data_IF_299722050587
#
_entry.id   IF_299722050587
#
_cell.length_a   1.000
_cell.length_b   1.000
_cell.length_c   1.000
_cell.angle_alpha   90.00
_cell.angle_beta   90.00
_cell.angle_gamma   90.00
#
_symmetry.space_group_name_H-M   'P 1'
#
loop_
_entity.id
_entity.type
_entity.pdbx_description
1 polymer ?
#
# COMPACT_ATOMS: atom_id res chain seq x y z
N UNK A 1 -25.01 -5.03 3.26
CA UNK A 1 -24.32 -5.05 3.59
C UNK A 1 -23.15 -5.48 2.46
N UNK A 2 -22.18 -5.03 1.74
CA UNK A 2 -22.02 -5.34 1.28
C UNK A 2 -20.66 -6.82 1.80
N UNK A 3 -20.11 -7.76 1.03
CA UNK A 3 -18.76 -8.54 1.70
C UNK A 3 -17.94 -7.23 1.86
N UNK A 4 -17.21 -7.01 2.60
CA UNK A 4 -16.30 -5.86 2.52
C UNK A 4 -15.04 -7.41 2.14
N UNK A 5 -14.54 -7.26 0.90
CA UNK A 5 -13.52 -7.90 0.53
C UNK A 5 -11.76 -7.72 1.46
N UNK A 6 -11.26 -8.63 2.31
CA UNK A 6 -10.22 -8.45 2.17
C UNK A 6 -9.33 -8.06 1.61
N UNK A 7 -8.19 -6.78 2.12
CA UNK A 7 -7.37 -6.39 1.41
C UNK A 7 -6.50 -7.01 1.01
N UNK A 8 -6.20 -7.86 -0.43
CA UNK A 8 -5.71 -8.46 -0.73
C UNK A 8 -3.80 -7.24 -0.93
N UNK A 9 -2.81 -8.09 -0.61
CA UNK A 9 -2.05 -7.67 -0.21
C UNK A 9 -1.16 -7.06 -2.22
N UNK A 10 -0.80 -5.94 -2.24
CA UNK A 10 -0.89 -5.11 -3.10
C UNK A 10 0.70 -5.92 -4.29
N UNK A 11 0.57 -6.04 -5.03
CA UNK A 11 1.94 -7.15 -5.93
C UNK A 11 2.95 -5.67 -6.00
N UNK A 12 4.21 -5.56 -6.64
CA UNK A 12 5.13 -5.05 -7.45
C UNK A 12 4.84 -4.70 -8.36
N UNK A 13 3.74 -4.98 -8.86
CA UNK A 13 2.97 -5.30 -10.13
C UNK A 13 1.95 -4.11 -9.76
N UNK A 14 1.11 -4.79 -8.94
CA UNK A 14 -0.40 -3.24 -8.75
C UNK A 14 0.50 -1.51 -8.41
N UNK A 15 1.81 -1.92 -7.75
CA UNK A 15 2.68 -0.43 -7.70
C UNK A 15 2.75 0.45 -8.67
N UNK A 16 3.50 -0.84 -9.90
CA UNK A 16 3.91 0.30 -11.38
C UNK A 16 2.68 0.19 -11.64
N UNK A 17 1.40 -0.49 -11.77
CA UNK A 17 0.40 -0.07 -12.46
C UNK A 17 -0.27 1.42 -11.71
N UNK A 18 -0.25 1.65 -10.47
CA UNK A 18 -0.73 2.52 -9.93
C UNK A 18 0.54 3.68 -10.11
N UNK A 19 1.99 3.78 -10.22
CA UNK A 19 2.57 4.86 -10.81
C UNK A 19 2.77 5.08 -12.04
N UNK A 20 1.93 4.32 -13.03
CA UNK A 20 2.10 4.45 -14.35
C UNK A 20 1.06 5.30 -14.41
N UNK A 21 -0.18 5.00 -13.95
CA UNK A 21 -1.31 5.90 -13.69
C UNK A 21 -1.46 7.08 -13.51
N UNK A 22 -0.95 7.83 -12.30
CA UNK A 22 -0.22 8.75 -12.05
C UNK A 22 0.91 9.09 -12.93
N UNK A 23 1.21 8.69 -13.83
CA UNK A 23 2.38 9.95 -14.70
C UNK A 23 3.89 9.56 -14.17
N UNK A 24 4.15 8.91 -13.15
CA UNK A 24 5.80 9.33 -12.29
C UNK A 24 6.30 7.90 -13.35
N UNK A 25 5.93 6.71 -13.42
CA UNK A 25 6.43 5.60 -14.50
C UNK A 25 6.17 5.54 -16.10
N UNK A 26 7.75 6.03 -16.61
CA UNK A 26 7.60 6.02 -17.45
C UNK A 26 7.22 4.69 -18.52
N UNK A 27 6.03 4.64 -19.83
CA UNK A 27 5.66 3.09 -20.47
C UNK A 27 6.43 2.49 -20.78
N UNK A 28 6.28 0.98 -20.04
CA UNK A 28 7.24 -0.20 -20.41
C UNK A 28 8.37 0.17 -19.44
N UNK A 29 8.54 0.80 -18.12
CA UNK A 29 9.64 0.81 -17.29
C UNK A 29 8.94 0.21 -15.95
N UNK A 30 9.63 -0.39 -15.07
CA UNK A 30 9.93 -0.87 -13.59
C UNK A 30 9.61 0.13 -12.55
N UNK A 31 8.81 0.21 -12.03
CA UNK A 31 9.44 0.63 -10.35
C UNK A 31 11.11 -0.08 -9.56
N UNK A 32 11.83 0.90 -9.85
CA UNK A 32 13.61 0.66 -9.21
C UNK A 32 12.91 0.20 -7.53
N UNK A 33 14.32 -0.72 -7.07
CA UNK A 33 14.14 -0.83 -5.71
C UNK A 33 14.37 -0.09 -5.13
N UNK A 34 14.63 1.37 -5.02
CA UNK A 34 14.54 2.54 -4.41
C UNK A 34 13.41 3.06 -4.29
N UNK A 35 12.95 3.00 -5.56
CA UNK A 35 11.38 3.98 -5.75
C UNK A 35 10.35 2.99 -4.81
N UNK A 36 10.40 1.67 -4.49
CA UNK A 36 9.81 0.97 -4.11
C UNK A 36 9.96 0.72 -2.65
N UNK A 37 11.42 0.64 -1.99
CA UNK A 37 11.31 0.92 -0.60
C UNK A 37 10.87 2.35 -0.12
N UNK A 38 11.17 3.30 -1.10
CA UNK A 38 10.52 4.63 -0.67
C UNK A 38 8.90 4.57 -0.40
N UNK A 39 8.48 4.04 -1.63
CA UNK A 39 6.68 3.73 -1.29
C UNK A 39 6.56 2.87 -0.11
N UNK A 40 7.42 1.66 0.40
CA UNK A 40 7.03 1.30 1.17
C UNK A 40 6.91 1.88 2.75
N UNK A 41 8.61 2.86 2.65
CA UNK A 41 8.85 3.74 3.91
C UNK A 41 7.68 4.94 4.50
N UNK A 42 6.85 5.36 3.08
CA UNK A 42 5.62 6.25 2.92
C UNK A 42 4.93 5.60 3.62
N UNK A 43 4.50 4.21 3.25
CA UNK A 43 3.09 3.93 3.96
C UNK A 43 3.60 3.43 5.25
N UNK A 44 4.13 2.75 5.16
CA UNK A 44 4.71 2.54 7.05
C UNK A 44 4.15 3.55 7.86
N UNK A 45 4.51 4.84 7.49
CA UNK A 45 4.39 6.47 8.08
C UNK A 45 2.66 6.29 8.32
N UNK A 46 1.91 5.91 6.80
CA UNK A 46 0.69 6.19 6.88
C UNK A 46 -0.06 5.10 7.99
N UNK A 47 0.09 4.25 8.16
CA UNK A 47 0.23 2.93 9.09
C UNK A 47 0.67 2.87 10.60
N UNK A 48 1.34 3.67 10.95
CA UNK A 48 1.61 3.97 11.90
C UNK A 48 0.73 5.62 12.16
N UNK A 49 0.47 6.45 11.49
CA UNK A 49 -1.01 7.44 11.76
C UNK A 49 -1.80 6.59 12.02
N UNK A 50 -2.15 5.47 11.34
CA UNK A 50 -3.61 4.72 11.42
C UNK A 50 -3.10 4.14 12.70
N UNK A 51 -2.33 4.22 13.17
CA UNK A 51 -2.80 2.99 14.65
C UNK A 51 -3.46 3.84 15.60
N UNK A 52 -3.64 4.79 15.55
CA UNK A 52 -4.59 5.82 16.47
C UNK A 52 -5.91 5.88 16.05
N UNK A 53 -6.12 4.96 14.51
CA UNK A 53 -7.88 5.59 14.48
C UNK A 53 -8.13 3.61 14.41
N UNK A 54 -8.80 3.65 15.45
CA UNK A 54 -9.23 2.26 16.01
C UNK A 54 -10.75 1.58 15.88
N UNK A 55 -10.84 0.37 14.33
CA UNK A 55 -12.74 0.11 15.25
C UNK A 55 -12.80 -1.54 15.74
N UNK A 56 -13.69 -1.93 15.14
CA UNK A 56 -14.27 -3.29 15.50
C UNK A 56 -13.50 -4.71 15.52
N UNK A 57 -12.80 -4.13 13.82
CA UNK A 57 -12.02 -4.76 13.37
C UNK A 57 -10.31 -4.50 13.15
N UNK A 58 -10.05 -3.38 14.52
CA UNK A 58 -8.45 -3.57 14.66
C UNK A 58 -7.99 -2.37 14.01
N UNK A 59 -6.93 -1.59 13.80
CA UNK A 59 -6.27 0.04 14.07
C UNK A 59 -6.49 -0.36 11.81
N UNK A 60 -6.63 0.95 11.66
CA UNK A 60 -6.74 1.53 10.20
C UNK A 60 -4.60 1.35 10.18
N UNK A 61 -4.23 1.32 10.47
CA UNK A 61 -2.88 0.48 10.77
C UNK A 61 -2.79 -0.57 9.81
N UNK A 62 -2.93 -1.59 10.97
CA UNK A 62 -2.95 -2.94 10.41
C UNK A 62 -3.67 -3.42 9.37
N UNK A 63 -4.78 -2.52 8.81
CA UNK A 63 -5.03 -2.60 7.12
C UNK A 63 -4.28 -1.95 6.03
N UNK A 64 -3.55 -1.16 6.25
CA UNK A 64 -2.62 -0.18 5.75
C UNK A 64 -1.29 -1.78 5.55
N UNK A 65 -0.97 -1.79 7.03
CA UNK A 65 0.26 -3.39 6.72
C UNK A 65 -0.66 -4.25 5.82
N UNK A 66 -1.41 -5.25 5.89
CA UNK A 66 -1.95 -6.12 5.23
C UNK A 66 -2.15 -6.16 3.79
N UNK A 67 -2.54 -4.54 3.18
CA UNK A 67 -2.96 -4.12 1.97
C UNK A 67 -1.15 -3.72 1.34
N UNK A 68 -0.13 -3.73 2.12
CA UNK A 68 1.13 -3.20 1.18
C UNK A 68 2.84 -4.54 1.98
N UNK A 69 1.68 -5.36 2.60
CA UNK A 69 2.97 -6.25 2.65
C UNK A 69 3.79 -5.70 3.63
N UNK A 70 3.44 -4.94 4.57
CA UNK A 70 4.37 -4.36 5.57
C UNK A 70 4.85 -5.72 7.25
N UNK A 71 5.26 -6.40 6.91
CA UNK A 71 5.99 -7.15 8.37
C UNK A 71 6.31 -6.30 9.51
#
# INVERSE_FOLDING_TARGET
MHPRSEPCALSRADLATIAAAAGLLPPGSEMTSELLEYTRTVVGYCAFIGDSYTDEDGTAGDKIRAAFDLA
#
